data_IF_794849641157
#
_entry.id   IF_794849641157
#
_cell.length_a   1.000
_cell.length_b   1.000
_cell.length_c   1.000
_cell.angle_alpha   90.00
_cell.angle_beta   90.00
_cell.angle_gamma   90.00
#
_symmetry.space_group_name_H-M   'P 1'
#
loop_
_entity.id
_entity.type
_entity.pdbx_description
1 polymer ?
#
# COMPACT_ATOMS: atom_id res chain seq x y z
N UNK A 1 -18.73 22.83 47.83
CA UNK A 1 -19.74 23.12 46.15
C UNK A 1 -18.08 22.28 45.65
N UNK A 2 -17.77 20.97 45.14
CA UNK A 2 -17.13 19.86 44.82
C UNK A 2 -18.10 19.68 43.05
N UNK A 3 -17.75 20.66 42.00
CA UNK A 3 -18.64 20.04 40.65
C UNK A 3 -17.93 18.95 40.42
N UNK A 4 -18.63 18.19 39.77
CA UNK A 4 -18.55 16.92 39.06
C UNK A 4 -17.23 16.59 37.87
N UNK A 5 -16.74 15.94 37.33
CA UNK A 5 -16.00 15.45 36.43
C UNK A 5 -16.05 14.24 36.05
N UNK A 6 -17.25 13.50 35.60
CA UNK A 6 -17.28 12.23 35.48
C UNK A 6 -16.46 12.54 33.93
N UNK A 7 -15.51 11.79 33.99
CA UNK A 7 -15.23 11.34 32.30
C UNK A 7 -16.36 10.55 31.76
N UNK A 8 -16.97 10.80 30.71
CA UNK A 8 -17.62 10.07 29.96
C UNK A 8 -16.23 9.79 29.07
N UNK A 9 -16.84 7.71 29.45
CA UNK A 9 -15.93 7.09 28.64
C UNK A 9 -16.51 6.81 27.57
N UNK A 10 -16.72 7.91 26.61
CA UNK A 10 -17.51 7.80 25.30
C UNK A 10 -16.47 6.68 24.06
N UNK A 11 -16.80 5.66 24.34
CA UNK A 11 -16.35 4.87 23.12
C UNK A 11 -16.41 5.45 21.66
N UNK A 12 -15.93 6.72 21.16
CA UNK A 12 -15.92 7.25 20.15
C UNK A 12 -14.96 6.15 19.33
N UNK A 13 -15.63 5.61 18.37
CA UNK A 13 -15.00 4.93 16.75
C UNK A 13 -14.13 6.13 16.66
N UNK A 14 -12.96 6.65 16.91
CA UNK A 14 -12.76 7.62 17.00
C UNK A 14 -12.51 7.41 15.03
N UNK A 15 -12.91 8.57 14.61
CA UNK A 15 -13.34 8.22 12.65
C UNK A 15 -11.92 7.80 12.75
N UNK A 16 -11.90 6.36 12.29
CA UNK A 16 -10.40 6.09 11.35
C UNK A 16 -10.03 7.15 9.90
N UNK A 17 -8.99 7.83 10.78
CA UNK A 17 -8.46 8.77 9.05
C UNK A 17 -7.69 8.56 8.42
N UNK A 18 -7.17 8.74 7.02
CA UNK A 18 -6.42 7.74 6.22
C UNK A 18 -5.26 7.71 6.67
N UNK A 19 -4.76 8.60 7.53
CA UNK A 19 -3.42 8.34 8.05
C UNK A 19 -3.40 7.37 8.75
N UNK A 20 -4.12 7.22 10.05
CA UNK A 20 -3.89 6.12 10.84
C UNK A 20 -4.19 4.72 10.38
N UNK A 21 -5.07 4.40 9.02
CA UNK A 21 -4.95 3.19 8.63
C UNK A 21 -3.98 2.79 7.77
N UNK A 22 -3.18 3.86 7.56
CA UNK A 22 -1.64 3.97 6.57
C UNK A 22 -0.64 3.90 7.55
N UNK A 23 -0.78 4.57 8.86
CA UNK A 23 -0.20 4.01 10.06
C UNK A 23 -0.26 2.35 11.05
N UNK A 24 -1.18 2.17 10.87
CA UNK A 24 -1.56 0.71 10.80
C UNK A 24 -0.87 -0.31 9.75
N UNK A 25 -1.07 0.21 8.91
CA UNK A 25 -0.48 -0.72 7.78
C UNK A 25 0.77 -0.87 7.56
N UNK A 26 1.54 0.37 8.29
CA UNK A 26 3.07 0.94 8.30
C UNK A 26 3.70 -0.63 9.17
N UNK A 27 2.72 -0.21 10.32
CA UNK A 27 3.57 -1.17 11.16
C UNK A 27 3.48 -2.58 11.27
N UNK A 28 2.57 -3.39 10.57
CA UNK A 28 2.08 -4.24 10.26
C UNK A 28 3.00 -4.96 8.99
N UNK A 29 3.63 -3.90 8.12
CA UNK A 29 4.89 -4.52 7.73
C UNK A 29 6.17 -4.33 7.62
N UNK A 30 6.22 -3.82 8.35
CA UNK A 30 7.76 -3.07 9.30
C UNK A 30 8.26 -4.80 10.33
N UNK A 31 6.85 -5.00 10.73
CA UNK A 31 6.85 -6.50 11.48
C UNK A 31 7.03 -7.64 10.66
N UNK A 32 6.80 -7.53 9.15
CA UNK A 32 6.98 -8.61 8.12
C UNK A 32 8.40 -8.19 7.45
N UNK A 33 9.27 -7.63 8.30
CA UNK A 33 10.77 -6.73 7.42
C UNK A 33 10.55 -5.89 6.23
N UNK A 34 9.25 -5.42 6.08
CA UNK A 34 9.08 -4.97 4.52
C UNK A 34 9.82 -2.95 5.08
N UNK A 35 10.23 -2.32 4.63
CA UNK A 35 10.19 -0.84 4.78
C UNK A 35 9.13 -0.15 4.30
N UNK A 36 8.53 0.61 5.13
CA UNK A 36 7.26 0.88 5.16
C UNK A 36 7.65 2.23 5.38
N UNK A 37 7.11 3.56 4.35
CA UNK A 37 7.36 4.98 4.94
C UNK A 37 6.06 5.74 4.32
N UNK A 38 5.63 6.55 5.35
CA UNK A 38 4.40 7.81 4.85
C UNK A 38 4.87 8.67 4.47
N UNK A 39 4.71 8.99 2.84
CA UNK A 39 4.69 10.28 2.28
C UNK A 39 3.71 10.87 3.02
N UNK A 40 3.69 12.70 3.68
CA UNK A 40 2.64 12.94 3.96
C UNK A 40 2.88 14.46 2.54
N UNK A 41 1.84 14.46 2.15
CA UNK A 41 1.79 15.09 1.11
C UNK A 41 1.17 16.96 1.88
N UNK A 42 1.32 17.97 1.33
CA UNK A 42 1.05 19.71 1.40
C UNK A 42 -0.37 19.37 1.80
N UNK A 43 -1.30 18.06 1.17
CA UNK A 43 -2.93 18.12 1.31
C UNK A 43 -3.21 16.82 2.42
N UNK A 44 -4.09 16.93 2.17
CA UNK A 44 -4.70 15.57 3.14
C UNK A 44 -5.30 14.36 2.34
N UNK A 45 -3.81 13.80 1.79
CA UNK A 45 -3.86 12.41 1.00
C UNK A 45 -2.57 12.01 1.01
N UNK A 46 -1.84 11.28 2.23
CA UNK A 46 -1.32 10.66 2.60
C UNK A 46 -1.36 9.39 1.80
N UNK A 47 0.51 9.20 1.54
CA UNK A 47 0.32 7.69 0.78
C UNK A 47 1.60 6.97 1.46
N UNK A 48 1.26 5.86 1.42
CA UNK A 48 2.40 4.60 1.90
C UNK A 48 3.28 4.17 1.10
N UNK A 49 4.62 4.56 0.93
CA UNK A 49 5.66 3.49 0.04
C UNK A 49 6.08 2.17 0.76
N UNK A 50 6.35 1.33 0.77
CA UNK A 50 6.50 -0.29 0.62
C UNK A 50 7.51 -0.47 -0.14
N UNK A 51 8.88 -1.03 0.32
CA UNK A 51 9.81 -1.54 -0.33
C UNK A 51 10.33 -2.61 0.15
N UNK A 52 9.94 -3.77 -0.82
CA UNK A 52 10.39 -5.01 -0.71
C UNK A 52 12.30 -5.07 -1.11
N UNK A 53 12.47 -6.13 -0.49
CA UNK A 53 13.97 -6.22 -0.91
C UNK A 53 13.95 -7.30 -2.39
N UNK A 54 14.79 -6.40 -3.02
CA UNK A 54 15.19 -6.82 -4.10
C UNK A 54 14.18 -5.72 -5.41
N UNK A 55 13.85 -4.35 -4.42
CA UNK A 55 14.15 -3.16 -5.06
C UNK A 55 12.64 -2.52 -5.75
N UNK A 56 11.64 -3.20 -5.56
CA UNK A 56 10.61 -2.96 -5.75
C UNK A 56 9.74 -1.76 -4.86
N UNK A 57 9.21 -0.70 -5.54
CA UNK A 57 8.12 0.11 -4.18
C UNK A 57 6.56 -0.21 -4.80
N UNK A 58 6.11 0.01 -3.93
CA UNK A 58 4.61 -0.59 -4.19
C UNK A 58 4.32 0.82 -3.53
N UNK A 59 3.50 2.30 -3.98
CA UNK A 59 2.65 2.81 -3.48
C UNK A 59 1.06 2.72 -2.91
N UNK A 60 0.80 2.58 -1.66
CA UNK A 60 -0.23 2.37 -1.28
C UNK A 60 -0.98 3.96 -0.65
N UNK A 61 -2.83 3.61 -0.84
CA UNK A 61 -3.52 4.81 -0.52
C UNK A 61 -4.60 4.04 0.01
N UNK A 62 -5.03 4.59 1.28
CA UNK A 62 -6.43 4.62 1.75
C UNK A 62 -7.60 5.54 1.24
N UNK A 63 -8.32 4.79 1.00
CA UNK A 63 -9.52 5.12 0.00
C UNK A 63 -11.18 4.92 1.15
N UNK A 64 -11.82 6.14 0.86
CA UNK A 64 -13.40 5.96 1.50
C UNK A 64 -14.38 5.73 1.03
N UNK A 65 -15.21 4.66 0.39
CA UNK A 65 -16.09 4.49 -0.35
C UNK A 65 -17.43 4.19 0.53
N UNK A 66 -18.37 5.52 0.67
CA UNK A 66 -19.64 5.39 1.45
C UNK A 66 -18.76 5.56 3.34
N UNK A 67 -19.16 4.58 3.97
CA UNK A 67 -19.05 4.52 5.44
C UNK A 67 -17.23 3.59 5.46
N UNK A 68 -16.94 2.84 4.54
CA UNK A 68 -16.14 1.64 3.68
C UNK A 68 -14.79 2.40 3.61
N UNK A 69 -13.67 1.39 4.72
CA UNK A 69 -12.22 1.89 3.90
C UNK A 69 -11.29 1.02 3.50
N UNK A 70 -10.89 0.61 2.23
CA UNK A 70 -10.26 0.29 1.80
C UNK A 70 -8.57 1.16 1.02
N UNK A 71 -7.43 -0.03 1.14
CA UNK A 71 -6.04 0.14 0.69
C UNK A 71 -6.15 -0.35 -0.52
N UNK A 72 -5.80 0.45 -1.75
CA UNK A 72 -5.65 0.46 -2.79
C UNK A 72 -3.83 0.50 -3.50
N UNK A 73 -3.04 -0.70 -4.17
CA UNK A 73 -2.32 -0.33 -4.80
C UNK A 73 -1.60 -0.95 -6.11
N UNK A 74 -1.31 -0.80 -7.07
CA UNK A 74 -1.05 -0.91 -8.27
C UNK A 74 -2.10 -0.91 -9.04
N UNK A 75 -2.12 -1.59 -10.26
CA UNK A 75 -3.16 -1.31 -10.92
C UNK A 75 -4.81 -2.32 -10.46
N UNK A 76 -4.75 -3.40 -9.45
CA UNK A 76 -5.99 -4.21 -9.21
C UNK A 76 -5.64 -4.46 -7.67
N UNK A 77 -4.68 -4.21 -7.31
CA UNK A 77 -4.54 -4.84 -5.51
C UNK A 77 -5.37 -3.77 -4.82
N UNK A 78 -6.45 -4.16 -3.68
CA UNK A 78 -6.80 -3.31 -2.93
C UNK A 78 -7.70 -4.90 -1.58
N UNK A 79 -7.55 -4.13 -1.02
CA UNK A 79 -7.96 -5.05 0.45
C UNK A 79 -9.06 -4.02 1.35
N UNK A 80 -9.74 -4.62 2.04
CA UNK A 80 -10.80 -3.94 2.98
C UNK A 80 -9.51 -2.88 4.13
N UNK A 81 -9.80 -1.99 5.03
CA UNK A 81 -8.82 -1.52 5.60
C UNK A 81 -9.60 -2.08 7.05
N UNK A 82 -10.33 -2.63 6.90
CA UNK A 82 -10.36 -3.66 8.40
C UNK A 82 -9.50 -4.83 8.52
N UNK A 83 -8.98 -5.26 7.40
CA UNK A 83 -8.21 -6.26 7.91
C UNK A 83 -6.85 -5.53 6.84
N UNK A 84 -5.57 -5.41 8.26
CA UNK A 84 -5.02 -4.38 7.99
C UNK A 84 -3.89 -6.24 7.88
N UNK A 85 -3.95 -7.12 8.52
CA UNK A 85 -3.71 -8.40 8.17
C UNK A 85 -3.26 -8.71 6.72
N UNK A 86 -3.94 -8.71 6.11
CA UNK A 86 -4.29 -9.76 4.81
C UNK A 86 -3.39 -8.61 4.08
N UNK A 87 -4.14 -7.27 3.84
CA UNK A 87 -3.20 -5.86 3.27
C UNK A 87 -1.67 -6.43 3.43
N UNK A 88 -1.55 -6.48 4.65
CA UNK A 88 -0.02 -6.72 4.84
C UNK A 88 0.37 -7.54 4.17
N UNK A 89 -0.09 -9.14 4.48
CA UNK A 89 0.81 -10.34 3.83
C UNK A 89 0.75 -10.31 2.38
N UNK A 90 -0.62 -9.33 1.83
CA UNK A 90 0.07 -9.23 0.26
C UNK A 90 0.81 -8.77 -0.22
N UNK A 91 1.33 -7.30 0.57
CA UNK A 91 2.43 -6.32 0.43
C UNK A 91 3.53 -6.86 0.95
N UNK A 92 4.09 -7.85 1.86
CA UNK A 92 5.20 -8.38 1.75
C UNK A 92 5.25 -9.07 0.66
N UNK A 93 4.49 -9.43 -0.27
CA UNK A 93 5.04 -10.90 -0.74
C UNK A 93 4.78 -12.48 -0.31
N UNK A 94 3.85 -12.12 0.68
CA UNK A 94 3.73 -13.57 1.00
C UNK A 94 2.16 -14.57 0.23
N UNK A 95 1.58 -12.98 -0.84
CA UNK A 95 1.57 -13.92 -2.19
C UNK A 95 2.24 -14.10 -3.52
N UNK A 96 2.87 -15.20 -3.57
CA UNK A 96 3.77 -15.25 -4.74
C UNK A 96 2.99 -15.07 -5.68
N UNK A 97 1.91 -14.51 -6.30
CA UNK A 97 1.45 -15.13 -7.30
C UNK A 97 1.68 -14.21 -9.03
N UNK A 98 2.59 -13.48 -8.89
CA UNK A 98 2.50 -12.47 -9.97
C UNK A 98 3.86 -11.94 -9.98
N UNK A 99 4.58 -12.71 -10.55
CA UNK A 99 6.19 -12.44 -10.96
C UNK A 99 5.80 -12.08 -12.62
N UNK A 100 5.52 -10.67 -12.82
CA UNK A 100 5.73 -10.90 -14.70
C UNK A 100 7.22 -10.29 -14.07
N UNK A 101 8.14 -11.19 -14.73
CA UNK A 101 9.66 -11.16 -15.15
C UNK A 101 9.77 -9.52 -16.06
N UNK A 102 10.60 -9.13 -16.43
CA UNK A 102 11.00 -8.18 -17.13
C UNK A 102 10.85 -8.74 -18.52
N UNK A 103 10.52 -8.15 -19.35
CA UNK A 103 10.10 -9.04 -20.70
C UNK A 103 11.34 -8.84 -21.24
N UNK A 104 12.35 -9.88 -21.21
CA UNK A 104 14.00 -9.41 -21.91
C UNK A 104 13.47 -9.25 -23.21
N UNK A 105 13.88 -7.73 -23.81
CA UNK A 105 14.10 -7.03 -24.92
C UNK A 105 15.05 -8.40 -26.27
N UNK A 106 14.16 -9.18 -26.60
CA UNK A 106 14.67 -9.74 -27.68
C UNK A 106 15.34 -8.61 -28.44
N UNK A 107 16.68 -9.17 -28.54
CA UNK A 107 17.49 -8.12 -30.11
C UNK A 107 16.65 -8.34 -31.09
N UNK A 108 16.15 -7.85 -31.80
CA UNK A 108 15.61 -8.22 -33.45
C UNK A 108 16.87 -7.91 -34.29
N UNK A 109 17.46 -9.29 -35.02
CA UNK A 109 17.75 -9.32 -35.53
C UNK A 109 17.76 -8.13 -36.68
N UNK A 110 17.88 -7.29 -37.52
CA UNK A 110 17.82 -6.43 -38.68
C UNK A 110 17.89 -7.23 -39.52
N UNK A 111 17.06 -7.61 -40.63
CA UNK A 111 17.06 -7.87 -41.75
C UNK A 111 18.47 -7.24 -42.91
N UNK A 112 19.67 -7.94 -42.99
CA UNK A 112 20.60 -7.67 -43.69
C UNK A 112 19.86 -7.39 -45.18
N UNK A 113 19.82 -6.55 -45.76
CA UNK A 113 19.48 -6.05 -47.24
C UNK A 113 20.22 -7.26 -48.47
N UNK A 114 19.24 -7.86 -48.82
CA UNK A 114 20.34 -9.22 -49.92
C UNK A 114 20.41 -8.36 -50.92
N UNK A 115 21.25 -7.16 -51.52
CA UNK A 115 21.93 -7.11 -52.43
C UNK A 115 22.41 -8.40 -53.61
N UNK A 116 21.84 -8.70 -54.55
CA UNK A 116 22.33 -9.32 -55.24
C UNK A 116 21.97 -8.65 -57.19
N UNK A 117 23.02 -9.37 -58.22
CA UNK A 117 23.07 -8.73 -59.14
C UNK A 117 21.95 -8.68 -60.14
#
# INVERSE_FOLDING_TARGET
>A
MSSNGTFDSGGHSRGLTRRSLLERLAVGLRERGCRALIALSGTDHPVLYVTRDGGGMTAVVAVQTGSAWSFLWGRNGQAAADSVEAAARVLSGSDRGRRRGPAARRPQPRGALRVVA
#
